data_IF_534414938355
#
_entry.id   IF_534414938355
#
_cell.length_a   1.000
_cell.length_b   1.000
_cell.length_c   1.000
_cell.angle_alpha   90.00
_cell.angle_beta   90.00
_cell.angle_gamma   90.00
#
_symmetry.space_group_name_H-M   'P 1'
#
loop_
_entity.id
_entity.type
_entity.pdbx_description
1 polymer ?
#
# COMPACT_ATOMS: atom_id res chain seq x y z
N UNK A 1 17.06 3.46 -20.12
CA UNK A 1 16.73 3.41 -18.62
C UNK A 1 14.88 2.47 -19.04
N UNK A 2 15.05 1.85 -18.51
CA UNK A 2 13.16 1.20 -18.84
C UNK A 2 12.08 1.84 -18.10
N UNK A 3 11.12 1.93 -19.03
CA UNK A 3 10.09 3.06 -18.68
C UNK A 3 9.98 2.69 -17.19
N UNK A 4 9.42 3.38 -15.98
CA UNK A 4 8.91 3.18 -14.73
C UNK A 4 7.31 3.27 -15.13
N UNK A 5 6.93 2.05 -15.05
CA UNK A 5 5.22 1.53 -14.90
C UNK A 5 4.70 2.74 -14.09
N UNK A 6 3.65 3.42 -13.98
CA UNK A 6 2.78 4.41 -13.68
C UNK A 6 1.66 3.85 -14.26
N UNK A 7 0.81 2.83 -14.09
CA UNK A 7 -0.63 2.52 -14.96
C UNK A 7 -1.40 2.72 -13.24
N UNK A 8 -1.55 2.80 -12.20
CA UNK A 8 -2.40 2.82 -11.21
C UNK A 8 -3.50 4.12 -11.53
N UNK A 9 -4.70 3.47 -12.08
CA UNK A 9 -5.84 4.31 -12.21
C UNK A 9 -6.86 4.80 -11.06
N UNK A 10 -7.21 5.74 -11.34
CA UNK A 10 -7.96 6.45 -10.42
C UNK A 10 -9.54 4.95 -9.86
N UNK A 11 -10.16 4.47 -10.86
CA UNK A 11 -10.80 3.48 -10.19
C UNK A 11 -10.52 2.28 -9.42
N UNK A 12 -8.54 1.97 -9.77
CA UNK A 12 -8.18 0.75 -8.87
C UNK A 12 -7.66 1.60 -8.17
N UNK A 13 -7.62 2.70 -7.40
CA UNK A 13 -7.36 3.56 -6.09
C UNK A 13 -8.38 3.73 -5.63
N UNK A 14 -9.68 3.89 -5.78
CA UNK A 14 -10.89 3.83 -5.42
C UNK A 14 -11.30 2.73 -4.78
N UNK A 15 -11.17 1.72 -6.18
CA UNK A 15 -11.26 -0.02 -5.34
C UNK A 15 -10.51 -0.40 -4.10
N UNK A 16 -8.98 0.15 -4.23
CA UNK A 16 -8.42 -0.38 -2.93
C UNK A 16 -8.52 0.62 -1.76
N UNK A 17 -8.92 1.55 -1.60
CA UNK A 17 -9.28 2.97 -0.70
C UNK A 17 -10.97 1.50 -0.28
N UNK A 18 -11.62 1.33 -0.88
CA UNK A 18 -13.22 0.45 -0.24
C UNK A 18 -12.93 -0.68 0.23
N UNK A 19 -11.75 -1.92 -0.49
CA UNK A 19 -11.56 -2.74 -0.12
C UNK A 19 -11.00 -3.06 1.28
N UNK A 20 -9.91 -2.24 1.61
CA UNK A 20 -8.92 -2.11 2.93
C UNK A 20 -10.40 -1.37 3.31
N UNK A 21 -11.24 -0.37 3.13
CA UNK A 21 -11.56 0.61 4.48
C UNK A 21 -11.29 1.23 5.32
N UNK A 22 -10.14 1.99 5.37
CA UNK A 22 -8.74 2.39 6.25
C UNK A 22 -7.87 2.36 6.08
N UNK A 23 -6.89 2.88 6.61
CA UNK A 23 -5.61 2.56 6.58
C UNK A 23 -4.78 1.26 6.58
N UNK A 24 -4.28 0.61 5.56
CA UNK A 24 -3.57 -0.87 5.56
C UNK A 24 -2.76 -1.41 6.14
N UNK A 25 -2.09 -0.17 7.38
CA UNK A 25 -1.21 -0.15 8.45
C UNK A 25 -1.84 -0.31 9.91
N UNK A 26 -2.31 0.67 10.20
CA UNK A 26 -2.97 1.10 11.87
C UNK A 26 -4.53 0.81 11.57
N UNK A 27 -5.30 0.42 9.88
CA UNK A 27 -6.68 0.23 10.38
C UNK A 27 -7.40 1.80 10.37
N UNK A 28 -6.77 2.52 10.55
CA UNK A 28 -7.74 4.10 10.89
C UNK A 28 -8.49 4.19 9.81
N UNK A 29 -9.68 4.87 9.76
CA UNK A 29 -10.67 5.16 8.92
C UNK A 29 -11.20 6.76 8.88
N UNK A 30 -10.79 7.56 10.31
CA UNK A 30 -10.98 8.99 10.72
C UNK A 30 -10.18 9.77 10.20
N UNK A 31 -9.47 9.51 8.97
CA UNK A 31 -8.56 10.62 8.22
C UNK A 31 -8.06 10.15 7.13
N UNK A 32 -7.52 11.48 6.48
CA UNK A 32 -7.09 11.41 5.13
C UNK A 32 -6.34 10.11 4.34
N UNK A 33 -6.53 9.35 3.57
CA UNK A 33 -5.80 8.11 3.01
C UNK A 33 -4.69 8.71 2.09
N UNK A 34 -3.65 8.39 1.57
CA UNK A 34 -2.47 8.69 0.85
C UNK A 34 -2.27 7.06 0.30
N UNK A 35 -1.35 7.28 -1.23
CA UNK A 35 -1.08 5.97 -1.98
C UNK A 35 0.11 5.99 -1.43
N UNK A 36 0.68 4.68 -0.63
CA UNK A 36 2.02 4.08 -0.29
C UNK A 36 2.46 2.92 -1.33
N UNK A 37 3.06 3.48 -1.50
CA UNK A 37 3.87 2.21 -2.49
C UNK A 37 4.84 1.37 -1.34
N UNK A 38 4.46 -0.08 -1.15
CA UNK A 38 4.87 -1.51 -0.31
C UNK A 38 6.34 -1.44 -0.93
N UNK A 39 6.98 -1.47 -1.96
CA UNK A 39 7.95 -1.26 -2.43
C UNK A 39 8.43 -0.02 -2.86
N UNK A 40 8.95 1.29 -2.46
CA UNK A 40 8.89 2.77 -2.75
C UNK A 40 9.82 2.60 -4.02
N UNK A 41 9.30 3.52 -5.22
CA UNK A 41 9.96 3.79 -6.13
C UNK A 41 11.31 4.06 -6.19
N UNK A 42 12.08 4.74 -4.94
CA UNK A 42 13.81 4.49 -5.04
C UNK A 42 14.49 3.30 -4.87
N UNK A 43 13.40 2.69 -4.56
CA UNK A 43 14.22 1.28 -4.58
C UNK A 43 13.85 0.10 -5.74
N UNK A 44 13.04 0.82 -6.77
CA UNK A 44 12.55 0.03 -8.04
C UNK A 44 11.53 -0.24 -7.57
N UNK A 45 10.32 -0.17 -6.84
CA UNK A 45 9.03 -0.19 -7.06
C UNK A 45 8.39 0.65 -8.12
N UNK A 46 6.97 0.15 -8.47
CA UNK A 46 6.31 0.84 -9.28
C UNK A 46 5.17 1.12 -9.08
N UNK A 47 4.40 2.18 -9.60
CA UNK A 47 2.95 2.54 -9.26
C UNK A 47 1.74 2.20 -9.63
N UNK A 48 1.71 0.75 -9.41
CA UNK A 48 0.81 0.00 -9.67
C UNK A 48 0.02 -0.56 -8.62
N UNK A 49 -1.10 -0.81 -8.62
CA UNK A 49 -2.19 -1.34 -8.14
C UNK A 49 -1.89 -2.52 -7.43
N UNK A 50 -0.92 -3.64 -7.44
CA UNK A 50 0.14 -4.46 -6.87
C UNK A 50 1.06 -3.83 -6.15
N UNK A 51 1.31 -2.23 -6.21
CA UNK A 51 2.47 -2.10 -4.91
C UNK A 51 1.84 -1.07 -4.28
N UNK A 52 0.50 -0.13 -4.33
CA UNK A 52 0.20 0.68 -3.99
C UNK A 52 -0.94 0.27 -3.37
N UNK A 53 -0.97 1.11 -1.87
CA UNK A 53 -1.53 0.57 -0.60
C UNK A 53 -2.15 1.95 -0.27
N UNK A 54 -3.41 1.72 0.62
CA UNK A 54 -4.14 3.17 1.09
C UNK A 54 -3.35 3.67 2.70
N UNK A 55 -2.47 4.41 3.20
CA UNK A 55 -2.02 5.06 4.26
C UNK A 55 -2.18 6.54 4.66
N UNK A 56 -2.54 6.08 5.90
CA UNK A 56 -2.59 7.53 6.46
C UNK A 56 -1.43 8.32 6.56
N UNK A 57 -1.12 9.57 6.37
CA UNK A 57 -0.35 10.67 6.68
C UNK A 57 0.69 9.89 7.29
N UNK A 58 0.28 9.73 8.96
CA UNK A 58 1.29 9.72 10.06
C UNK A 58 1.94 7.84 9.61
N UNK A 59 1.12 7.35 9.16
CA UNK A 59 2.03 5.65 8.64
C UNK A 59 2.44 5.65 7.31
N UNK A 60 2.25 6.64 6.49
CA UNK A 60 2.83 6.67 5.20
C UNK A 60 4.35 7.12 5.78
N UNK A 61 4.13 8.47 6.22
CA UNK A 61 5.90 9.25 6.91
C UNK A 61 6.52 8.56 7.77
N UNK A 62 5.84 7.35 8.73
CA UNK A 62 6.87 6.82 9.55
C UNK A 62 7.56 5.59 8.66
N UNK A 63 6.60 5.16 7.67
CA UNK A 63 7.36 4.30 6.70
C UNK A 63 8.50 4.86 5.47
N UNK A 64 8.43 5.91 4.90
CA UNK A 64 8.78 6.80 4.10
C UNK A 64 9.39 5.73 2.87
N UNK A 65 10.63 5.73 2.55
CA UNK A 65 11.66 4.96 1.56
C UNK A 65 11.91 3.64 2.21
N UNK A 66 11.44 3.08 3.63
CA UNK A 66 11.51 2.13 4.14
C UNK A 66 11.04 0.50 3.31
N UNK A 67 10.86 -0.07 2.59
CA UNK A 67 10.52 -1.54 2.64
C UNK A 67 9.40 -2.13 3.06
N UNK A 68 7.77 -2.41 3.30
CA UNK A 68 6.54 -2.65 3.56
C UNK A 68 7.06 -3.66 4.88
N UNK A 69 7.67 -4.92 4.52
CA UNK A 69 7.96 -6.04 4.92
C UNK A 69 9.03 -5.58 6.18
N UNK A 70 10.24 -4.52 5.68
CA UNK A 70 11.05 -4.37 6.86
C UNK A 70 10.60 -3.29 8.04
N UNK A 71 9.55 -2.22 7.53
CA UNK A 71 8.67 -1.83 8.18
C UNK A 71 7.75 -2.20 9.25
N UNK A 72 7.28 -3.37 8.62
CA UNK A 72 5.92 -3.56 9.67
C UNK A 72 6.49 -4.89 10.53
N UNK A 73 7.67 -5.14 10.65
CA UNK A 73 8.27 -5.63 12.00
C UNK A 73 9.34 -4.80 12.49
N UNK A 74 10.29 -3.92 11.86
CA UNK A 74 10.57 -2.26 13.04
C UNK A 74 9.08 -1.87 13.68
N UNK A 75 8.15 -1.92 13.39
CA UNK A 75 6.92 -1.36 13.86
C UNK A 75 6.36 -2.28 14.70
N UNK A 76 6.62 -3.56 15.02
CA UNK A 76 6.18 -4.78 15.83
C UNK A 76 4.93 -4.90 14.86
N UNK A 77 4.58 -4.78 13.79
CA UNK A 77 2.79 -5.21 13.47
C UNK A 77 3.01 -6.20 12.49
N UNK A 78 1.67 -6.77 12.16
CA UNK A 78 1.50 -8.38 11.84
C UNK A 78 1.76 -8.27 10.22
N UNK A 79 2.92 -8.83 9.79
CA UNK A 79 3.94 -8.93 8.59
C UNK A 79 2.69 -9.80 7.86
N UNK A 80 2.48 -10.97 8.67
CA UNK A 80 1.41 -12.06 7.81
C UNK A 80 0.08 -11.78 7.49
N UNK A 81 -0.69 -11.22 8.60
CA UNK A 81 -2.15 -10.58 8.46
C UNK A 81 -2.11 -8.90 7.11
N UNK A 82 -0.95 -8.89 7.29
CA UNK A 82 -0.89 -7.52 5.79
C UNK A 82 -1.28 -7.89 4.56
N UNK A 83 -0.18 -8.95 4.19
CA UNK A 83 0.41 -10.06 3.34
C UNK A 83 -0.86 -10.40 2.73
N UNK A 84 -1.31 -11.45 3.50
CA UNK A 84 -2.34 -12.38 3.46
C UNK A 84 -3.56 -10.92 2.53
N UNK A 85 -3.89 -10.14 3.74
CA UNK A 85 -5.20 -8.96 3.41
C UNK A 85 -4.88 -8.57 1.57
N UNK A 86 -3.43 -8.25 1.40
CA UNK A 86 -3.22 -7.57 0.15
C UNK A 86 -3.23 -8.62 -1.22
N UNK A 87 -2.95 -9.77 -0.59
CA UNK A 87 -3.01 -10.78 -1.23
C UNK A 87 -4.57 -11.01 -2.23
N UNK A 88 -5.32 -10.95 -0.62
CA UNK A 88 -7.17 -11.32 -1.05
C UNK A 88 -7.41 -10.08 -1.89
N UNK A 89 -7.34 -9.03 -1.81
CA UNK A 89 -7.50 -7.85 -2.28
C UNK A 89 -6.91 -7.53 -3.34
N UNK A 90 -6.31 -7.82 -3.89
CA UNK A 90 -5.79 -7.78 -5.32
C UNK A 90 -6.25 -9.23 -6.21
N UNK A 91 -6.86 -10.07 -5.40
CA UNK A 91 -7.74 -11.03 -5.98
C UNK A 91 -9.14 -10.67 -6.11
N UNK A 92 -9.59 -9.42 -5.53
CA UNK A 92 -11.05 -8.52 -6.06
C UNK A 92 -10.78 -7.44 -6.44
N UNK A 93 -9.64 -6.86 -6.52
CA UNK A 93 -9.68 -5.61 -7.40
C UNK A 93 -8.93 -5.61 -9.32
N UNK A 94 -8.40 -7.18 -9.05
CA UNK A 94 -7.55 -7.59 -10.42
C UNK A 94 -8.87 -8.43 -11.33
N UNK A 95 -9.56 -8.97 -10.56
CA UNK A 95 -10.71 -9.67 -11.14
C UNK A 95 -11.89 -8.71 -12.71
#
# INVERSE_FOLDING_TARGET
>A
MAKVEHDLTELQWDALVATWAGCAYCGATDRALQKDCMLPISRGGRYTVTNVVPACGSCNASKCNTEVTTWLRRKKLDEGRFLLRQAEILGLVLR
#
